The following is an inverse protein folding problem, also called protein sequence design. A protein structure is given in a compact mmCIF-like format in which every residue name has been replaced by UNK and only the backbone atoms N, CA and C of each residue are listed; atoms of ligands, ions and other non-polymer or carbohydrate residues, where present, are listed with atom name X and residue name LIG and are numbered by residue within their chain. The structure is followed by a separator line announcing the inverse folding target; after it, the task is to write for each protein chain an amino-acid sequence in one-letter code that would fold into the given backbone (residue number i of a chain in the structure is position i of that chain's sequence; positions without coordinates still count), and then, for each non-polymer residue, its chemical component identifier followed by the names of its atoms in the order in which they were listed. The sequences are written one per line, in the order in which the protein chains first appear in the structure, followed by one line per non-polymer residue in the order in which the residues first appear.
data_IF_048200444603
#
_entry.id   IF_048200444603
#
_cell.length_a   1.000
_cell.length_b   1.000
_cell.length_c   1.000
_cell.angle_alpha   90.00
_cell.angle_beta   90.00
_cell.angle_gamma   90.00
#
_symmetry.space_group_name_H-M   'P 1'
#
loop_
_entity.id
_entity.type
_entity.pdbx_description
1 polymer ?
#
# COMPACT_ATOMS: atom_id res chain seq x y z
N UNK A 1 -0.70 44.26 -17.98
CA UNK A 1 -0.31 43.24 -17.08
C UNK A 1 -0.37 41.89 -17.55
N UNK A 2 0.35 40.96 -18.16
CA UNK A 2 0.47 39.99 -18.17
C UNK A 2 1.13 38.79 -17.19
N UNK A 3 1.02 39.30 -16.07
CA UNK A 3 2.07 38.41 -15.06
C UNK A 3 1.31 37.42 -14.40
N UNK A 4 0.35 37.98 -14.11
CA UNK A 4 -0.95 36.93 -13.72
C UNK A 4 -1.66 35.73 -14.45
N UNK A 5 -1.41 35.80 -15.84
CA UNK A 5 -1.91 34.78 -16.25
C UNK A 5 -0.74 33.51 -16.61
N UNK A 6 0.47 34.35 -16.53
CA UNK A 6 1.42 33.04 -16.07
C UNK A 6 1.87 32.53 -15.33
N UNK A 7 1.36 33.05 -14.10
CA UNK A 7 1.31 32.30 -12.96
C UNK A 7 0.94 31.09 -12.67
N UNK A 8 -0.81 31.62 -13.15
CA UNK A 8 -1.63 30.07 -13.20
C UNK A 8 -1.23 29.68 -13.86
N UNK A 9 -0.38 29.54 -15.08
CA UNK A 9 0.01 28.01 -16.54
C UNK A 9 0.91 27.37 -15.51
N UNK A 10 1.66 27.85 -14.28
CA UNK A 10 2.54 26.86 -13.79
C UNK A 10 2.30 25.88 -12.87
N UNK A 11 1.07 26.14 -12.56
CA UNK A 11 0.55 25.37 -11.52
C UNK A 11 -0.33 24.37 -12.26
N UNK A 12 -0.73 24.25 -12.98
CA UNK A 12 -1.66 22.81 -13.81
C UNK A 12 -0.66 21.67 -14.67
N UNK A 13 0.35 22.07 -14.12
CA UNK A 13 1.40 20.62 -14.21
C UNK A 13 0.78 19.46 -13.71
N UNK A 14 -0.42 18.99 -13.91
CA UNK A 14 -1.27 17.55 -13.87
C UNK A 14 -0.27 16.80 -14.13
N UNK A 15 0.73 15.57 -13.16
CA UNK A 15 1.04 14.97 -14.20
C UNK A 15 0.86 14.49 -15.39
N UNK A 16 1.59 14.11 -16.25
CA UNK A 16 0.84 13.64 -17.96
C UNK A 16 0.03 12.65 -17.29
N UNK A 17 -1.60 12.59 -18.03
CA UNK A 17 -2.00 11.67 -17.61
C UNK A 17 -1.99 9.67 -17.39
N UNK A 18 -1.07 9.68 -18.51
CA UNK A 18 -0.05 8.90 -18.79
C UNK A 18 0.87 7.84 -17.24
N UNK A 19 1.64 9.14 -16.60
CA UNK A 19 2.25 8.84 -15.11
C UNK A 19 0.95 8.45 -14.02
N UNK A 20 -0.09 9.69 -13.73
CA UNK A 20 -1.42 9.00 -13.34
C UNK A 20 -1.59 7.28 -13.55
N UNK A 21 -2.03 7.02 -14.40
CA UNK A 21 -2.47 5.78 -15.01
C UNK A 21 -1.53 4.70 -14.42
N UNK A 22 -0.57 4.95 -14.77
CA UNK A 22 0.92 3.41 -14.20
C UNK A 22 1.25 4.06 -12.80
N UNK A 23 1.15 4.90 -12.08
CA UNK A 23 1.10 4.86 -10.46
C UNK A 23 -0.40 3.88 -9.75
N UNK A 24 -1.63 4.76 -10.85
CA UNK A 24 -2.89 3.45 -10.34
C UNK A 24 -2.76 2.43 -10.59
N UNK A 25 -1.96 1.57 -11.72
CA UNK A 25 -2.40 0.82 -12.30
C UNK A 25 -1.27 -0.60 -11.18
N UNK A 26 -0.14 0.46 -10.95
CA UNK A 26 0.95 -0.45 -9.98
C UNK A 26 0.12 -0.23 -8.47
N UNK A 27 -0.45 0.87 -8.46
CA UNK A 27 -1.18 0.16 -6.88
C UNK A 27 -1.92 -0.94 -6.78
N UNK A 28 -2.68 -0.83 -7.71
CA UNK A 28 -3.85 -1.92 -8.09
C UNK A 28 -3.14 -3.35 -8.27
N UNK A 29 -2.12 -3.09 -8.77
CA UNK A 29 -1.65 -4.53 -8.85
C UNK A 29 -0.83 -5.08 -7.33
N UNK A 30 -0.38 -3.85 -6.46
CA UNK A 30 0.11 -3.86 -5.23
C UNK A 30 -0.64 -4.54 -4.44
N UNK A 31 -2.08 -3.93 -4.49
CA UNK A 31 -3.23 -4.40 -3.87
C UNK A 31 -3.72 -5.61 -3.75
N UNK A 32 -3.18 -5.74 -5.12
CA UNK A 32 -4.21 -7.69 -5.59
C UNK A 32 -3.12 -8.58 -5.04
N UNK A 33 -1.79 -8.07 -5.35
CA UNK A 33 -0.84 -9.03 -4.68
C UNK A 33 -1.47 -9.32 -3.12
N UNK A 34 -1.45 -8.22 -1.81
CA UNK A 34 -1.69 -8.81 -1.08
C UNK A 34 -3.08 -9.06 -0.63
N UNK A 35 -3.81 -8.73 -1.29
CA UNK A 35 -5.09 -9.62 -1.58
C UNK A 35 -5.30 -11.05 -1.47
N UNK A 36 -4.14 -11.77 -2.38
CA UNK A 36 -4.00 -13.39 -3.29
C UNK A 36 -3.24 -13.36 -1.63
N UNK A 37 -2.34 -12.66 -1.40
CA UNK A 37 -1.41 -13.27 0.04
C UNK A 37 -2.28 -14.04 1.27
N UNK A 38 -3.00 -12.62 1.49
CA UNK A 38 -4.22 -12.66 2.84
C UNK A 38 -5.12 -14.31 2.98
N UNK A 39 -5.41 -14.18 1.45
CA UNK A 39 -6.47 -15.34 0.75
C UNK A 39 -5.76 -16.69 1.06
N UNK A 40 -5.00 -16.83 0.34
CA UNK A 40 -4.05 -18.03 0.15
C UNK A 40 -3.84 -18.80 1.19
N UNK A 41 -3.16 -17.72 2.78
CA UNK A 41 -2.89 -18.48 3.86
C UNK A 41 -4.22 -19.23 4.56
N UNK A 42 -5.49 -18.74 4.17
CA UNK A 42 -6.68 -19.29 4.77
C UNK A 42 -6.98 -20.49 4.11
N UNK A 43 -6.32 -20.85 3.16
CA UNK A 43 -6.61 -21.93 2.00
C UNK A 43 -5.54 -23.40 2.24
N UNK A 44 -3.73 -22.72 2.89
CA UNK A 44 -3.23 -22.91 2.70
C UNK A 44 -2.79 -23.67 4.54
N UNK A 45 -3.18 -23.29 5.18
CA UNK A 45 -3.15 -23.17 6.48
C UNK A 45 -3.40 -24.59 7.37
N UNK A 46 -4.25 -25.33 6.40
CA UNK A 46 -4.88 -26.65 7.06
C UNK A 46 -3.63 -27.95 6.87
N UNK A 47 -3.55 -27.63 5.39
CA UNK A 47 -2.17 -28.64 4.57
C UNK A 47 -0.75 -28.27 5.49
N UNK A 48 -0.53 -27.35 5.34
CA UNK A 48 0.67 -26.87 6.04
C UNK A 48 0.97 -27.16 7.86
N UNK A 49 -0.28 -26.90 8.39
CA UNK A 49 -0.68 -27.37 9.83
C UNK A 49 -0.45 -28.97 9.89
N UNK A 50 -0.44 -30.16 8.77
CA UNK A 50 -0.24 -30.85 8.92
C UNK A 50 1.11 -31.83 8.77
N UNK A 51 1.81 -31.15 7.81
CA UNK A 51 2.79 -31.01 7.46
C UNK A 51 3.93 -30.91 8.64
N UNK A 52 3.83 -29.73 8.75
CA UNK A 52 5.19 -29.30 9.92
C UNK A 52 4.45 -29.51 11.69
N UNK A 53 3.66 -31.10 11.87
CA UNK A 53 2.89 -31.23 12.92
C UNK A 53 2.56 -30.29 13.89
N UNK A 54 2.09 -29.18 13.96
CA UNK A 54 1.36 -27.74 14.26
C UNK A 54 -0.16 -27.49 14.23
N UNK A 55 -0.74 -28.53 13.77
CA UNK A 55 -2.66 -28.04 13.51
C UNK A 55 -3.38 -27.71 14.58
N UNK A 56 -2.47 -27.76 15.64
CA UNK A 56 -3.22 -27.04 17.03
C UNK A 56 -2.86 -25.45 16.94
N UNK A 57 -1.72 -25.22 16.94
CA UNK A 57 -0.98 -23.51 16.76
C UNK A 57 -1.01 -23.10 15.49
N UNK A 58 -1.16 -23.92 14.54
CA UNK A 58 -1.63 -23.36 13.00
C UNK A 58 -1.43 -21.84 12.91
N UNK A 59 -3.02 -21.51 13.33
CA UNK A 59 -3.78 -20.77 13.48
C UNK A 59 -2.96 -19.23 14.16
N UNK A 60 -2.21 -19.20 14.70
CA UNK A 60 -1.28 -18.44 14.81
C UNK A 60 -0.55 -17.72 13.72
N UNK A 61 -0.55 -18.48 12.90
CA UNK A 61 0.39 -17.67 11.78
C UNK A 61 -0.29 -16.37 11.16
N UNK A 62 -1.89 -16.75 10.76
CA UNK A 62 -2.32 -15.77 10.71
C UNK A 62 -2.69 -14.93 11.52
N UNK A 63 -3.06 -15.16 12.58
CA UNK A 63 -3.23 -13.90 13.75
C UNK A 63 -1.85 -13.09 13.97
N UNK A 64 -0.33 -14.06 13.81
CA UNK A 64 0.16 -12.30 14.05
C UNK A 64 1.08 -11.78 12.79
N UNK A 65 0.64 -12.67 11.87
CA UNK A 65 0.33 -11.35 10.11
C UNK A 65 -0.59 -10.70 10.64
N UNK A 66 -1.87 -10.54 10.96
CA UNK A 66 -2.84 -9.54 10.97
C UNK A 66 -2.41 -8.62 12.25
N UNK A 67 -1.89 -9.10 13.21
CA UNK A 67 -1.53 -8.08 14.20
C UNK A 67 -0.07 -7.44 13.94
N UNK A 68 0.29 -8.38 13.07
CA UNK A 68 1.44 -7.15 12.50
C UNK A 68 1.39 -6.15 11.54
N UNK A 69 0.60 -6.81 10.52
CA UNK A 69 -0.63 -5.71 9.82
C UNK A 69 -1.20 -4.39 10.50
N UNK A 70 -2.18 -4.67 11.01
CA UNK A 70 -2.35 -3.82 12.05
C UNK A 70 -1.85 -2.73 12.89
N UNK A 71 -1.11 -2.89 13.49
CA UNK A 71 0.67 -2.58 14.42
C UNK A 71 1.16 -1.39 13.49
N UNK A 72 1.46 -2.10 12.13
CA UNK A 72 2.40 -1.49 11.06
C UNK A 72 2.04 -1.00 10.07
N UNK A 73 0.60 -0.64 10.28
CA UNK A 73 -0.42 0.14 9.17
C UNK A 73 -0.13 1.75 9.76
N UNK A 74 -0.44 1.62 10.89
CA UNK A 74 -0.51 2.79 11.62
C UNK A 74 1.07 3.56 11.58
N UNK A 75 1.93 2.53 11.81
CA UNK A 75 3.48 3.73 11.79
C UNK A 75 3.78 3.84 10.26
N UNK A 76 3.37 2.84 9.39
CA UNK A 76 3.83 3.48 7.95
C UNK A 76 3.14 4.92 7.53
N UNK A 77 1.83 5.32 8.38
CA UNK A 77 1.41 6.46 7.79
C UNK A 77 2.23 7.70 8.46
N UNK A 78 2.80 7.45 9.19
CA UNK A 78 3.69 8.62 10.12
C UNK A 78 5.34 8.48 9.17
N UNK A 79 5.82 7.48 8.90
CA UNK A 79 7.22 6.92 8.33
C UNK A 79 7.00 8.05 6.91
N UNK A 80 5.85 7.73 6.08
CA UNK A 80 5.63 7.90 4.70
C UNK A 80 5.87 9.32 4.64
N UNK A 81 5.63 10.50 5.99
CA UNK A 81 5.58 11.78 5.58
C UNK A 81 7.06 12.00 5.95
N UNK A 82 7.99 11.27 6.37
CA UNK A 82 9.69 11.77 7.34
C UNK A 82 9.98 11.44 5.57
N UNK A 83 10.48 10.22 5.22
CA UNK A 83 10.74 9.01 4.27
C UNK A 83 10.56 9.46 2.87
N UNK A 84 9.28 9.70 2.97
CA UNK A 84 8.66 9.85 1.14
C UNK A 84 8.03 8.54 1.18
N UNK A 85 6.93 9.08 0.98
CA UNK A 85 5.43 8.02 0.17
C UNK A 85 6.44 7.06 -0.96
N UNK A 86 7.11 7.45 -2.12
CA UNK A 86 7.97 6.22 -3.24
C UNK A 86 8.79 5.05 -2.02
N UNK A 87 9.60 5.76 -1.11
CA UNK A 87 10.74 4.97 -0.54
C UNK A 87 9.73 3.81 0.24
N UNK A 88 9.22 4.57 0.87
CA UNK A 88 8.51 3.86 1.91
C UNK A 88 7.51 2.43 1.34
N UNK A 89 6.54 2.78 0.34
CA UNK A 89 6.23 1.70 -0.72
C UNK A 89 7.24 0.72 -0.78
N UNK A 90 7.87 1.72 -1.87
CA UNK A 90 8.93 0.32 -2.16
C UNK A 90 9.51 -0.43 -0.94
N UNK A 91 9.57 -0.22 0.18
CA UNK A 91 10.42 -0.67 0.77
C UNK A 91 9.21 -1.96 1.72
N UNK A 92 7.96 -1.47 1.69
CA UNK A 92 7.05 -2.08 1.80
C UNK A 92 6.96 -3.49 0.77
N UNK A 93 7.04 -3.08 -0.43
CA UNK A 93 6.92 -4.29 -1.28
C UNK A 93 7.69 -5.33 -0.95
N UNK A 94 9.19 -4.65 -0.96
CA UNK A 94 10.39 -5.53 -0.85
C UNK A 94 10.08 -6.54 0.47
N UNK A 95 9.85 -5.79 1.52
CA UNK A 95 9.48 -6.81 3.13
C UNK A 95 8.51 -7.75 2.75
N UNK A 96 7.40 -7.66 1.85
CA UNK A 96 6.50 -8.25 1.64
C UNK A 96 6.87 -9.75 0.68
N UNK A 97 7.92 -9.09 0.07
CA UNK A 97 8.45 -10.07 -1.02
C UNK A 97 9.15 -10.96 -0.45
N UNK A 98 10.17 -10.72 0.79
CA UNK A 98 11.23 -11.42 1.52
C UNK A 98 10.47 -12.04 2.47
N UNK A 99 9.21 -11.62 2.95
CA UNK A 99 8.80 -12.17 4.08
C UNK A 99 7.96 -13.87 3.54
N UNK A 100 7.34 -13.74 2.33
CA UNK A 100 6.72 -14.45 1.51
C UNK A 100 7.68 -15.80 1.00
N UNK A 101 8.89 -15.50 0.75
CA UNK A 101 10.06 -15.95 0.61
C UNK A 101 10.48 -16.98 1.28
N UNK A 102 10.14 -16.33 2.57
CA UNK A 102 11.14 -16.62 3.82
C UNK A 102 9.94 -17.72 4.25
N UNK A 103 8.58 -17.51 4.06
CA UNK A 103 7.74 -18.53 4.40
C UNK A 103 7.97 -20.26 3.73
N UNK A 104 8.52 -19.90 2.24
CA UNK A 104 8.95 -21.05 1.37
C UNK A 104 9.50 -21.86 2.06
N UNK A 105 10.57 -21.44 3.10
CA UNK A 105 11.77 -21.73 3.56
C UNK A 105 11.62 -22.31 4.93
N UNK A 106 10.20 -21.83 5.23
CA UNK A 106 9.73 -22.74 6.81
C UNK A 106 9.76 -24.30 7.36
N UNK A 107 10.56 -24.60 7.89
CA UNK A 107 10.29 -25.82 7.97
C UNK A 107 10.04 -26.27 9.70
N UNK A 108 9.24 -25.48 10.62
CA UNK A 108 8.87 -25.87 11.61
C UNK A 108 7.84 -24.35 11.71
N UNK A 109 6.79 -24.70 12.37
CA UNK A 109 5.59 -23.63 13.20
C UNK A 109 6.02 -22.26 13.36
N UNK A 110 6.96 -22.48 14.26
CA UNK A 110 7.37 -20.98 14.99
C UNK A 110 8.25 -20.31 13.90
N UNK A 111 8.77 -20.97 12.95
CA UNK A 111 9.24 -20.05 12.26
C UNK A 111 8.66 -19.67 10.82
N UNK A 112 7.44 -20.31 11.04
CA UNK A 112 6.73 -19.76 9.75
C UNK A 112 5.77 -18.49 10.57
N UNK A 113 5.52 -18.77 11.65
CA UNK A 113 5.00 -17.59 12.36
C UNK A 113 5.49 -16.51 12.84
N UNK A 114 7.22 -16.10 12.67
CA UNK A 114 7.82 -15.05 12.27
C UNK A 114 7.51 -14.49 11.01
N UNK A 115 7.78 -15.84 10.07
CA UNK A 115 8.23 -15.20 8.98
C UNK A 115 6.64 -14.17 8.62
N UNK A 116 5.80 -14.99 8.91
CA UNK A 116 4.66 -14.21 8.63
C UNK A 116 4.21 -12.76 9.24
N UNK A 117 4.49 -12.78 10.29
CA UNK A 117 4.54 -11.17 11.15
C UNK A 117 5.34 -10.32 9.93
N UNK A 118 6.58 -10.73 9.25
CA UNK A 118 7.29 -9.80 8.74
C UNK A 118 6.79 -9.70 7.69
N UNK A 119 6.21 -10.59 6.70
CA UNK A 119 5.08 -10.42 5.46
C UNK A 119 3.94 -9.60 5.92
N UNK A 120 3.34 -9.78 6.78
CA UNK A 120 2.12 -8.51 7.71
C UNK A 120 2.42 -7.51 7.97
N UNK A 121 3.92 -6.96 8.13
CA UNK A 121 4.54 -5.70 8.13
C UNK A 121 4.61 -5.31 6.81
N UNK A 122 4.65 -5.94 5.74
CA UNK A 122 5.01 -5.70 4.09
C UNK A 122 3.57 -4.78 3.91
N UNK A 123 2.52 -6.11 4.02
CA UNK A 123 1.15 -5.96 3.57
C UNK A 123 0.28 -4.23 4.71
N UNK A 124 0.22 -4.00 5.25
CA UNK A 124 0.21 -3.17 6.01
C UNK A 124 0.78 -1.63 5.97
N UNK A 125 1.95 -2.11 5.09
CA UNK A 125 2.69 -0.65 4.82
C UNK A 125 2.09 -0.74 3.47
N UNK A 126 1.88 -1.42 2.61
CA UNK A 126 1.46 -1.14 1.52
C UNK A 126 0.27 -1.11 1.24
N UNK A 127 -1.07 -1.42 2.32
CA UNK A 127 -2.41 -1.26 2.24
C UNK A 127 -2.58 0.77 2.78
N UNK A 128 -1.49 0.77 3.79
CA UNK A 128 -1.85 2.25 4.50
C UNK A 128 -1.41 3.41 3.28
N UNK A 129 -0.21 3.44 2.89
CA UNK A 129 0.30 4.37 1.41
C UNK A 129 -0.60 4.14 0.30
N UNK A 130 -1.18 3.03 -0.28
CA UNK A 130 -1.93 2.97 -1.08
C UNK A 130 -3.28 3.83 -1.04
N UNK A 131 -4.01 3.71 0.45
CA UNK A 131 -5.06 4.85 0.85
C UNK A 131 -4.70 6.49 0.78
N UNK A 132 -3.72 6.71 1.37
CA UNK A 132 -2.82 7.91 1.48
C UNK A 132 -3.09 8.07 0.07
N UNK A 133 -2.19 7.28 -0.99
CA UNK A 133 -1.85 8.20 -1.65
C UNK A 133 -3.15 8.58 -3.07
N UNK A 134 -3.90 7.78 -2.94
CA UNK A 134 -4.88 7.55 -3.52
C UNK A 134 -5.88 9.21 -2.98
N UNK A 135 -6.10 9.18 -1.97
CA UNK A 135 -6.57 10.23 -1.08
C UNK A 135 -5.55 11.74 -1.52
N UNK A 136 -4.79 11.61 -1.74
CA UNK A 136 -4.10 12.86 -1.95
C UNK A 136 -4.77 13.28 -3.65
N UNK A 137 -4.21 12.43 -4.14
CA UNK A 137 -4.73 12.11 -5.73
C UNK A 137 -6.37 12.49 -5.79
N UNK A 138 -6.99 11.97 -5.41
CA UNK A 138 -8.29 12.98 -5.78
C UNK A 138 -8.89 14.08 -4.58
N UNK A 139 -7.75 14.39 -3.45
CA UNK A 139 -8.20 16.00 -3.35
C UNK A 139 -7.13 16.89 -4.32
N UNK A 140 -6.39 16.08 -4.91
CA UNK A 140 -5.91 17.21 -6.02
C UNK A 140 -6.88 17.55 -7.54
N UNK A 141 -7.57 16.48 -7.65
CA UNK A 141 -8.20 16.87 -8.93
C UNK A 141 -9.47 17.69 -8.51
N UNK A 142 -10.18 17.27 -7.29
CA UNK A 142 -11.30 18.19 -6.86
C UNK A 142 -11.02 19.26 -6.59
N UNK A 143 -9.93 19.72 -5.65
CA UNK A 143 -9.21 21.09 -6.12
C UNK A 143 -9.45 21.85 -7.51
N UNK A 144 -8.73 21.22 -8.18
CA UNK A 144 -8.89 21.74 -10.15
C UNK A 144 -10.42 22.03 -10.03
N UNK A 145 -11.18 21.33 -9.92
CA UNK A 145 -12.84 21.55 -9.99
C UNK A 145 -13.33 22.48 -9.58
N UNK A 146 -12.91 22.98 -8.17
CA UNK A 146 -13.14 24.19 -7.49
C UNK A 146 -13.05 24.98 -7.84
N UNK A 147 -11.86 25.35 -7.96
CA UNK A 147 -11.11 27.03 -8.89
C UNK A 147 -11.36 27.10 -10.53
N UNK A 148 -11.77 26.17 -10.99
CA UNK A 148 -12.06 26.44 -12.27
C UNK A 148 -13.86 26.87 -12.16
N UNK A 149 -14.90 26.33 -11.58
CA UNK A 149 -16.12 26.62 -10.63
C UNK A 149 -16.17 28.23 -10.37
N UNK A 150 -15.25 28.69 -9.92
CA UNK A 150 -15.46 29.95 -8.84
C UNK A 150 -14.79 30.83 -9.68
N UNK A 151 -13.95 30.91 -11.10
CA UNK A 151 -13.97 31.74 -11.69
C UNK A 151 -15.10 32.71 -12.32
N UNK A 152 -15.23 33.68 -11.65
CA UNK A 152 -16.30 34.76 -12.09
C UNK A 152 -16.06 34.80 -13.91
N UNK A 153 -17.68 34.44 -14.57
CA UNK A 153 -17.73 34.69 -15.93
C UNK A 153 -17.21 35.87 -16.21
N UNK A 154 -16.08 35.75 -17.09
CA UNK A 154 -15.82 37.56 -17.72
C UNK A 154 -17.30 37.88 -18.54
N UNK A 155 -17.43 39.04 -17.77
CA UNK A 155 -18.15 40.33 -18.69
C UNK A 155 -17.49 40.51 -19.95
N UNK A 156 -18.04 39.90 -21.00
CA UNK A 156 -17.96 40.35 -22.29
C UNK A 156 -18.87 42.19 -22.40
#
# INVERSE_FOLDING_TARGET
MPAANELVRIDTNILPKAKLIIVFCGLAFALLICFIDQNSIGIALPTIGADLHSATTISWAGTSSLIANTVFQVLYGRLSDILGRKVVFLSSVSLLALGDLLCGFAKTGPQLYVFRSISGVGTGGIMSLTMMIVSDIVTLENRGKWVQSSSPPELS
#
